data_IF_488963122454
#
_entry.id   IF_488963122454
#
_cell.length_a   1.000
_cell.length_b   1.000
_cell.length_c   1.000
_cell.angle_alpha   90.00
_cell.angle_beta   90.00
_cell.angle_gamma   90.00
#
_symmetry.space_group_name_H-M   'P 1'
#
loop_
_entity.id
_entity.type
_entity.pdbx_description
1 polymer ?
#
# COMPACT_ATOMS: atom_id res chain seq x y z
N UNK A 1 25.91 -10.60 -8.03
CA UNK A 1 24.09 -11.04 -7.11
C UNK A 1 24.69 -12.85 -8.07
N UNK A 2 24.37 -13.57 -6.73
CA UNK A 2 24.61 -14.77 -7.46
C UNK A 2 23.77 -15.52 -8.48
N UNK A 3 24.64 -16.31 -9.51
CA UNK A 3 23.73 -16.62 -10.96
C UNK A 3 22.50 -17.90 -10.51
N UNK A 4 23.19 -18.98 -9.35
CA UNK A 4 22.47 -20.04 -8.64
C UNK A 4 21.12 -19.08 -8.13
N UNK A 5 21.48 -18.23 -7.55
CA UNK A 5 19.87 -17.74 -6.68
C UNK A 5 19.15 -17.32 -7.89
N UNK A 6 19.07 -16.61 -8.60
CA UNK A 6 18.50 -15.69 -9.79
C UNK A 6 18.25 -16.92 -10.98
N UNK A 7 18.36 -18.22 -10.79
CA UNK A 7 17.96 -19.32 -11.40
C UNK A 7 17.12 -19.87 -10.72
N UNK A 8 16.92 -20.18 -9.03
CA UNK A 8 15.85 -20.50 -8.63
C UNK A 8 15.33 -19.59 -8.50
N UNK A 9 15.24 -18.50 -8.52
CA UNK A 9 14.27 -17.47 -8.22
C UNK A 9 13.62 -17.05 -9.74
N UNK A 10 14.22 -17.60 -10.68
CA UNK A 10 13.20 -17.65 -12.20
C UNK A 10 12.45 -18.69 -12.09
N UNK A 11 12.35 -19.78 -11.68
CA UNK A 11 11.74 -20.90 -11.56
C UNK A 11 10.95 -21.19 -10.31
N UNK A 12 10.76 -20.46 -9.45
CA UNK A 12 9.97 -20.05 -8.29
C UNK A 12 8.83 -19.23 -8.59
N UNK A 13 9.20 -17.89 -9.82
CA UNK A 13 8.30 -17.22 -10.20
C UNK A 13 7.42 -17.76 -10.98
N UNK A 14 7.80 -18.60 -12.05
CA UNK A 14 7.93 -19.57 -13.25
C UNK A 14 6.18 -20.32 -13.05
N UNK A 15 6.76 -21.14 -12.07
CA UNK A 15 6.09 -21.94 -11.16
C UNK A 15 4.45 -21.25 -10.63
N UNK A 16 4.58 -20.26 -10.13
CA UNK A 16 3.69 -19.56 -9.40
C UNK A 16 2.64 -18.69 -10.38
N UNK A 17 3.65 -18.00 -11.35
CA UNK A 17 2.84 -17.70 -12.86
C UNK A 17 2.04 -19.07 -13.52
N UNK A 18 2.17 -19.97 -13.96
CA UNK A 18 1.85 -20.80 -14.31
C UNK A 18 0.58 -21.46 -13.32
N UNK A 19 0.47 -21.32 -12.15
CA UNK A 19 -0.24 -21.65 -11.09
C UNK A 19 -1.53 -20.71 -10.87
N UNK A 20 -0.84 -19.15 -11.06
CA UNK A 20 -2.11 -18.21 -11.62
C UNK A 20 -2.58 -18.31 -12.87
N UNK A 21 -2.11 -18.71 -13.66
CA UNK A 21 -2.61 -18.81 -15.22
C UNK A 21 -3.81 -19.84 -15.72
N UNK A 22 -2.97 -20.80 -14.68
CA UNK A 22 -4.28 -22.13 -14.39
C UNK A 22 -5.49 -21.96 -13.61
N UNK A 23 -5.48 -20.75 -12.68
CA UNK A 23 -6.64 -20.26 -11.93
C UNK A 23 -7.71 -19.33 -12.13
N UNK A 24 -7.43 -18.79 -13.93
CA UNK A 24 -7.50 -17.35 -14.27
C UNK A 24 -7.53 -16.36 -13.98
N UNK A 25 -6.45 -16.32 -13.37
CA UNK A 25 -5.56 -14.99 -12.45
C UNK A 25 -4.55 -14.33 -13.36
N UNK A 26 -5.36 -13.87 -14.14
CA UNK A 26 -4.40 -13.27 -15.52
C UNK A 26 -3.31 -12.20 -15.37
N UNK A 27 -3.85 -11.18 -14.60
CA UNK A 27 -3.13 -9.97 -13.92
C UNK A 27 -1.81 -10.20 -12.81
N UNK A 28 -2.03 -11.39 -12.23
CA UNK A 28 -0.97 -12.04 -10.99
C UNK A 28 -0.31 -13.04 -11.73
N UNK A 29 -0.60 -13.69 -12.91
CA UNK A 29 0.05 -14.73 -13.79
C UNK A 29 1.13 -13.98 -14.94
N UNK A 30 0.67 -12.75 -15.22
CA UNK A 30 1.21 -11.49 -16.10
C UNK A 30 2.47 -10.64 -15.28
N UNK A 31 2.39 -10.87 -13.82
CA UNK A 31 2.97 -10.15 -13.21
C UNK A 31 4.66 -11.29 -13.57
N UNK A 32 4.09 -12.34 -12.19
CA UNK A 32 5.09 -13.63 -12.17
C UNK A 32 5.91 -13.81 -13.22
N UNK A 33 5.35 -13.78 -14.20
CA UNK A 33 6.20 -14.19 -16.10
C UNK A 33 6.78 -13.10 -16.15
N UNK A 34 6.45 -11.70 -15.72
CA UNK A 34 7.41 -10.36 -15.92
C UNK A 34 9.03 -10.71 -15.15
N UNK A 35 8.71 -11.35 -13.60
CA UNK A 35 9.99 -11.20 -12.79
C UNK A 35 10.23 -12.85 -13.20
N UNK A 36 9.45 -13.68 -13.57
CA UNK A 36 10.94 -15.00 -13.88
C UNK A 36 11.75 -14.31 -15.07
N UNK A 37 11.16 -13.87 -16.18
CA UNK A 37 11.89 -13.60 -17.05
C UNK A 37 13.20 -12.38 -16.90
N UNK A 38 12.53 -11.72 -16.46
CA UNK A 38 13.98 -10.14 -15.56
C UNK A 38 14.80 -11.34 -14.81
N UNK A 39 14.68 -12.16 -14.22
CA UNK A 39 15.46 -13.23 -12.96
C UNK A 39 16.35 -14.55 -13.90
N UNK A 40 15.84 -14.11 -14.96
CA UNK A 40 16.51 -15.02 -15.81
C UNK A 40 17.53 -14.19 -16.80
N UNK A 41 17.11 -13.22 -16.93
CA UNK A 41 18.01 -11.72 -17.66
C UNK A 41 19.32 -12.05 -17.13
N UNK A 42 18.55 -11.56 -15.51
CA UNK A 42 20.02 -10.81 -14.78
C UNK A 42 20.99 -12.55 -14.41
N UNK A 43 20.32 -13.59 -14.64
CA UNK A 43 20.81 -15.15 -14.20
C UNK A 43 21.93 -14.85 -15.24
N UNK A 44 21.83 -14.66 -16.56
CA UNK A 44 22.73 -14.84 -17.62
C UNK A 44 23.81 -13.86 -17.71
N UNK A 45 23.07 -12.34 -17.05
CA UNK A 45 24.21 -11.28 -17.04
C UNK A 45 25.44 -11.53 -15.68
N UNK A 46 24.93 -12.51 -14.52
CA UNK A 46 25.66 -13.24 -13.82
C UNK A 46 26.45 -13.94 -13.74
N UNK A 47 26.46 -14.48 -15.27
CA UNK A 47 27.13 -15.75 -16.00
C UNK A 47 27.07 -17.03 -15.49
N UNK A 48 25.79 -17.03 -15.75
CA UNK A 48 24.71 -18.73 -15.82
C UNK A 48 25.38 -18.94 -16.56
N UNK A 49 25.29 -20.72 -16.40
CA UNK A 49 25.81 -21.45 -17.75
C UNK A 49 24.25 -22.08 -18.18
N UNK A 50 23.14 -21.83 -18.11
CA UNK A 50 21.90 -22.36 -18.48
C UNK A 50 21.74 -21.51 -20.15
N UNK A 51 21.38 -23.15 -20.69
CA UNK A 51 21.03 -22.94 -22.21
C UNK A 51 19.98 -22.68 -22.64
N UNK A 52 19.94 -21.62 -23.43
CA UNK A 52 18.30 -20.87 -23.59
C UNK A 52 17.75 -20.47 -22.81
N UNK A 53 18.64 -19.00 -22.28
CA UNK A 53 18.24 -18.85 -21.38
C UNK A 53 16.89 -17.40 -22.16
N UNK A 54 17.37 -17.10 -23.38
CA UNK A 54 17.09 -16.00 -24.13
C UNK A 54 15.33 -16.95 -24.50
N UNK A 55 15.37 -17.83 -25.06
CA UNK A 55 14.49 -18.46 -25.85
C UNK A 55 13.28 -18.37 -24.65
N UNK A 56 13.69 -18.82 -23.44
CA UNK A 56 12.67 -19.03 -22.06
C UNK A 56 11.94 -17.52 -21.24
N UNK A 57 13.18 -16.97 -21.43
CA UNK A 57 13.05 -15.33 -21.67
C UNK A 57 11.78 -14.73 -22.92
N UNK A 58 11.96 -14.95 -24.15
CA UNK A 58 10.62 -15.09 -24.95
C UNK A 58 9.35 -15.59 -24.55
N UNK A 59 9.46 -16.87 -24.58
CA UNK A 59 8.53 -17.53 -23.93
C UNK A 59 7.66 -17.56 -23.26
N UNK A 60 8.10 -16.76 -22.06
CA UNK A 60 7.34 -15.83 -21.00
C UNK A 60 7.08 -14.34 -21.51
N UNK A 61 7.63 -13.94 -22.16
CA UNK A 61 7.42 -12.19 -23.29
C UNK A 61 6.20 -12.88 -23.65
N UNK A 62 5.92 -13.26 -24.28
CA UNK A 62 5.05 -14.19 -25.40
C UNK A 62 3.51 -14.26 -24.74
N UNK A 63 3.83 -15.28 -23.67
CA UNK A 63 2.68 -15.31 -22.84
C UNK A 63 2.41 -14.48 -22.10
N UNK A 64 3.12 -13.60 -22.08
CA UNK A 64 2.70 -12.13 -21.14
C UNK A 64 1.69 -11.41 -21.90
N UNK A 65 1.97 -11.42 -23.14
CA UNK A 65 1.39 -10.76 -24.68
C UNK A 65 -0.52 -11.44 -24.72
N UNK A 66 -0.18 -12.42 -24.49
CA UNK A 66 -1.29 -13.03 -25.03
C UNK A 66 -2.39 -13.04 -23.90
N UNK A 67 -2.03 -13.20 -22.32
CA UNK A 67 -2.58 -12.78 -21.46
C UNK A 67 -3.16 -11.49 -21.45
N UNK A 68 -2.18 -10.16 -21.79
CA UNK A 68 -3.02 -9.05 -21.71
C UNK A 68 -3.44 -8.86 -22.73
N UNK A 69 -3.76 -9.47 -24.36
CA UNK A 69 -4.89 -9.48 -25.26
C UNK A 69 -5.66 -9.89 -24.59
N UNK A 70 -6.12 -11.39 -24.43
CA UNK A 70 -6.87 -11.96 -23.36
C UNK A 70 -7.80 -11.34 -22.58
N UNK A 71 -7.02 -10.46 -21.49
CA UNK A 71 -7.35 -9.55 -20.77
C UNK A 71 -7.62 -8.43 -21.04
N UNK A 72 -7.46 -8.01 -22.23
CA UNK A 72 -8.36 -6.56 -23.51
C UNK A 72 -9.20 -7.34 -24.01
N UNK A 73 -9.19 -8.48 -24.47
CA UNK A 73 -10.80 -9.04 -24.81
C UNK A 73 -12.01 -9.33 -24.11
N UNK A 74 -11.54 -9.13 -22.63
CA UNK A 74 -12.32 -9.37 -21.53
C UNK A 74 -12.70 -7.78 -21.22
N UNK A 75 -13.95 -7.49 -20.90
CA UNK A 75 -13.97 -5.74 -20.34
C UNK A 75 -13.34 -5.67 -19.54
N UNK A 76 -12.00 -4.91 -19.60
CA UNK A 76 -11.51 -4.01 -18.19
C UNK A 76 -12.51 -3.83 -18.03
N UNK A 77 -13.08 -4.25 -16.30
CA UNK A 77 -14.10 -3.96 -15.67
C UNK A 77 -14.11 -2.46 -15.37
N UNK A 78 -15.15 -1.61 -15.55
CA UNK A 78 -15.32 -0.19 -15.67
C UNK A 78 -14.53 0.16 -14.35
N UNK A 79 -13.99 1.08 -14.46
CA UNK A 79 -13.12 1.98 -13.20
C UNK A 79 -14.28 2.06 -11.89
N UNK A 80 -14.17 1.70 -10.65
CA UNK A 80 -15.32 2.21 -9.69
C UNK A 80 -15.68 3.33 -9.43
N UNK A 81 -16.60 3.46 -9.52
CA UNK A 81 -17.63 4.86 -9.53
C UNK A 81 -16.98 5.38 -7.84
N UNK A 82 -16.90 6.88 -7.95
CA UNK A 82 -16.53 6.95 -6.29
C UNK A 82 -17.45 7.00 -5.45
N UNK A 83 -18.98 6.62 -5.74
CA UNK A 83 -19.72 5.98 -4.56
C UNK A 83 -19.92 4.54 -4.26
N UNK A 84 -19.39 3.96 -5.13
CA UNK A 84 -18.64 2.50 -5.00
C UNK A 84 -17.48 2.73 -4.24
N UNK A 85 -16.52 3.52 -4.56
CA UNK A 85 -15.25 3.47 -3.38
C UNK A 85 -15.88 3.87 -2.09
N UNK A 86 -16.39 4.90 -1.89
CA UNK A 86 -17.27 5.47 -0.52
C UNK A 86 -18.13 4.50 -0.01
N UNK A 87 -18.72 3.50 -0.25
CA UNK A 87 -19.27 2.19 -0.03
C UNK A 87 -18.48 1.08 0.51
N UNK A 88 -17.20 1.09 -0.09
CA UNK A 88 -16.13 0.08 0.52
C UNK A 88 -15.52 0.71 1.73
N UNK A 89 -15.16 1.93 1.88
CA UNK A 89 -14.94 2.63 2.91
C UNK A 89 -15.53 3.03 4.19
N UNK A 90 -16.61 2.69 3.88
CA UNK A 90 -17.80 2.84 4.93
C UNK A 90 -18.04 1.28 5.98
N UNK A 91 -18.01 0.37 4.42
CA UNK A 91 -17.97 -1.01 5.29
C UNK A 91 -16.52 -0.91 6.06
N UNK A 92 -15.37 -0.29 5.91
CA UNK A 92 -14.18 -0.53 5.96
C UNK A 92 -14.00 -0.41 7.91
N UNK A 93 -14.75 1.07 7.35
CA UNK A 93 -14.76 1.80 8.86
C UNK A 93 -15.85 0.99 9.65
N UNK A 94 -16.70 0.54 9.58
CA UNK A 94 -17.75 -0.42 10.50
C UNK A 94 -16.96 -1.62 10.96
N UNK A 95 -16.04 -2.45 10.32
CA UNK A 95 -15.41 -3.50 10.25
C UNK A 95 -14.02 -2.90 11.61
N UNK A 96 -13.38 -2.28 11.58
CA UNK A 96 -12.96 -1.11 12.34
C UNK A 96 -13.52 -1.13 13.75
N UNK A 97 -14.82 -0.49 13.28
CA UNK A 97 -15.75 -0.23 14.96
C UNK A 97 -16.25 -1.09 15.66
N UNK A 98 -16.41 -2.35 14.86
CA UNK A 98 -16.73 -3.85 15.10
C UNK A 98 -15.19 -4.07 16.46
N UNK A 99 -14.17 -4.14 15.44
CA UNK A 99 -13.03 -4.74 15.98
C UNK A 99 -12.43 -3.69 17.63
N UNK A 100 -12.82 -2.54 17.37
CA UNK A 100 -12.57 -1.70 18.91
C UNK A 100 -13.25 -2.20 19.75
N UNK A 101 -15.16 -1.86 19.84
CA UNK A 101 -15.78 -2.73 20.21
C UNK A 101 -15.52 -4.13 20.71
N UNK A 102 -14.92 -5.05 20.56
CA UNK A 102 -14.41 -6.02 20.59
C UNK A 102 -13.80 -6.08 22.19
N UNK A 103 -12.60 -5.25 21.79
CA UNK A 103 -11.38 -4.60 22.35
C UNK A 103 -11.70 -3.99 24.00
N UNK A 104 -13.10 -3.27 24.20
CA UNK A 104 -13.69 -2.43 24.79
C UNK A 104 -13.37 -1.03 24.81
N UNK A 105 -12.60 -0.32 23.68
CA UNK A 105 -12.27 1.13 23.35
C UNK A 105 -13.72 1.24 22.78
N UNK A 106 -14.98 1.61 23.31
CA UNK A 106 -16.12 1.81 23.19
C UNK A 106 -16.46 3.31 22.63
N UNK A 107 -14.96 4.19 23.27
CA UNK A 107 -15.10 5.62 22.61
C UNK A 107 -14.84 5.75 20.79
N UNK A 108 -13.84 4.94 20.52
CA UNK A 108 -12.95 4.47 19.64
C UNK A 108 -14.54 4.05 18.55
N UNK A 109 -15.12 2.98 18.74
CA UNK A 109 -16.05 2.28 18.19
C UNK A 109 -17.24 3.31 17.69
N UNK A 110 -18.07 4.03 18.45
CA UNK A 110 -18.73 5.12 18.61
C UNK A 110 -18.53 6.34 17.40
N UNK A 111 -16.90 6.34 16.88
CA UNK A 111 -16.36 7.68 16.30
C UNK A 111 -16.33 6.86 14.97
N UNK A 112 -15.81 5.84 14.86
CA UNK A 112 -15.55 5.20 13.78
C UNK A 112 -17.39 4.73 12.94
N UNK A 113 -18.24 4.24 14.32
CA UNK A 113 -19.71 4.03 13.31
C UNK A 113 -20.08 5.18 13.20
N UNK A 114 -19.73 6.38 13.60
CA UNK A 114 -20.07 8.05 12.96
C UNK A 114 -20.25 8.13 11.61
N UNK A 115 -18.77 7.99 12.09
CA UNK A 115 -17.72 8.44 10.23
C UNK A 115 -18.58 7.71 9.65
N UNK A 116 -18.88 5.73 8.94
CA UNK A 116 -19.17 5.45 8.12
C UNK A 116 -20.59 5.73 8.34
N UNK A 117 -21.86 6.24 9.06
CA UNK A 117 -23.05 6.48 9.00
C UNK A 117 -22.83 7.64 8.29
N UNK A 118 -21.78 8.75 8.50
CA UNK A 118 -22.48 10.40 7.82
C UNK A 118 -21.38 10.01 6.37
N UNK A 119 -20.66 9.24 5.97
CA UNK A 119 -20.11 8.90 4.96
C UNK A 119 -21.33 7.83 4.08
N UNK A 120 -22.00 7.35 4.20
CA UNK A 120 -23.08 6.45 3.74
C UNK A 120 -24.04 7.53 3.75
N UNK A 121 -24.54 8.68 4.43
CA UNK A 121 -25.40 9.71 4.34
C UNK A 121 -25.28 10.55 3.25
N UNK A 122 -24.01 10.68 3.07
CA UNK A 122 -23.35 12.17 2.09
C UNK A 122 -23.55 11.54 0.75
N UNK A 123 -22.82 9.97 0.50
CA UNK A 123 -22.92 9.27 -0.60
C UNK A 123 -24.31 8.99 -0.84
N UNK A 124 -24.99 8.72 -0.66
CA UNK A 124 -26.77 8.62 -0.42
C UNK A 124 -27.20 9.98 -0.98
N UNK A 125 -26.76 10.94 -0.56
CA UNK A 125 -27.51 12.37 -1.24
C UNK A 125 -26.73 12.44 -2.26
N UNK A 126 -25.52 12.16 -3.02
CA UNK A 126 -25.08 12.87 -3.64
C UNK A 126 -25.21 11.62 -5.08
N UNK A 127 -25.48 10.26 -4.99
CA UNK A 127 -26.06 9.51 -6.05
C UNK A 127 -27.18 9.47 -6.22
N UNK A 128 -27.65 9.08 -7.43
CA UNK A 128 -28.77 9.06 -8.29
C UNK A 128 -29.27 7.91 -8.37
N UNK A 129 -28.82 6.81 -8.42
CA UNK A 129 -29.00 5.19 -8.31
C UNK A 129 -29.72 4.73 -6.92
N UNK A 130 -31.06 4.59 -7.20
CA UNK A 130 -32.43 4.37 -6.08
C UNK A 130 -31.72 3.23 -5.23
N UNK A 131 -31.12 1.80 -5.88
CA UNK A 131 -30.81 0.70 -5.43
C UNK A 131 -29.61 1.00 -4.60
N UNK A 132 -28.75 1.92 -4.72
CA UNK A 132 -27.04 1.95 -4.25
C UNK A 132 -27.81 3.25 -2.66
N UNK A 133 -28.79 4.05 -3.20
CA UNK A 133 -29.72 4.94 -2.37
C UNK A 133 -29.64 4.03 -0.91
N UNK A 134 -30.65 2.83 -1.47
CA UNK A 134 -31.36 1.73 -0.60
C UNK A 134 -30.08 1.31 0.44
N UNK A 135 -29.37 0.70 -0.31
CA UNK A 135 -27.74 0.01 0.48
C UNK A 135 -27.54 0.93 1.03
N UNK A 136 -27.16 1.95 0.84
CA UNK A 136 -26.35 2.80 1.93
C UNK A 136 -27.32 3.54 3.15
N UNK A 137 -28.68 3.91 2.79
CA UNK A 137 -29.36 4.05 4.00
C UNK A 137 -29.70 2.41 5.01
N UNK A 138 -29.80 1.46 4.07
CA UNK A 138 -30.28 0.15 4.81
C UNK A 138 -28.46 0.09 5.81
N UNK A 139 -27.28 0.18 5.11
CA UNK A 139 -26.23 0.21 6.39
C UNK A 139 -26.28 1.22 6.96
N UNK A 140 -26.59 2.43 6.78
CA UNK A 140 -26.68 3.80 7.77
C UNK A 140 -27.83 3.29 9.11
N UNK A 141 -28.80 2.86 8.45
CA UNK A 141 -29.79 2.18 9.95
C UNK A 141 -29.56 1.20 10.73
N UNK A 142 -28.53 0.68 9.95
CA UNK A 142 -28.00 -0.99 10.62
C UNK A 142 -27.23 -1.16 12.03
N UNK A 143 -26.25 0.53 12.08
CA UNK A 143 -25.42 0.92 13.13
C UNK A 143 -25.75 1.73 13.82
N UNK A 144 -26.70 1.79 14.03
CA UNK A 144 -27.34 2.86 15.44
C UNK A 144 -27.23 1.59 16.76
N UNK A 145 -26.34 1.50 17.43
CA UNK A 145 -25.87 2.05 18.70
C UNK A 145 -26.07 2.99 19.24
N UNK A 146 -26.96 2.74 20.68
CA UNK A 146 -27.29 4.09 21.52
C UNK A 146 -26.32 4.34 22.33
N UNK A 147 -26.12 6.38 21.98
CA UNK A 147 -25.02 6.44 22.50
C UNK A 147 -25.14 6.16 24.23
N UNK A 148 -24.28 6.34 24.49
CA UNK A 148 -24.24 6.48 26.45
C UNK A 148 -22.45 7.26 26.75
N UNK A 149 -23.07 8.60 27.11
CA UNK A 149 -21.76 9.12 27.72
C UNK A 149 -21.27 8.71 28.83
N UNK A 150 -19.71 8.55 28.95
CA UNK A 150 -19.03 8.21 30.09
C UNK A 150 -17.89 8.60 29.57
N UNK A 151 -16.54 9.37 30.19
CA UNK A 151 -15.11 9.70 30.29
C UNK A 151 -14.36 8.36 29.96
N UNK A 152 -13.32 9.25 28.66
CA UNK A 152 -12.11 8.75 28.50
C UNK A 152 -11.22 8.56 29.75
N UNK A 153 -10.21 6.90 29.71
CA UNK A 153 -8.95 6.86 30.22
C UNK A 153 -8.19 6.67 29.20
N UNK A 154 -7.15 7.78 29.24
CA UNK A 154 -5.80 7.59 28.48
C UNK A 154 -4.81 6.05 28.89
N UNK A 155 -4.37 5.84 28.22
CA UNK A 155 -3.10 4.22 28.33
C UNK A 155 -2.04 4.69 28.62
N UNK A 156 -1.14 5.41 29.62
CA UNK A 156 0.14 5.57 29.53
C UNK A 156 0.96 4.95 28.65
N UNK A 157 1.55 5.87 27.72
CA UNK A 157 3.01 5.28 27.22
C UNK A 157 4.09 5.65 27.42
N UNK A 158 5.03 5.61 27.01
CA UNK A 158 6.68 6.19 27.38
C UNK A 158 6.48 7.77 27.61
N UNK A 159 6.30 8.71 28.67
CA UNK A 159 6.79 9.98 28.43
C UNK A 159 8.20 10.02 29.09
N UNK A 160 8.46 10.95 27.16
CA UNK A 160 9.58 10.98 27.57
C UNK A 160 9.94 12.48 28.43
N UNK A 161 11.34 12.68 28.91
CA UNK A 161 11.50 14.01 29.62
C UNK A 161 11.43 15.07 28.93
N UNK A 162 11.69 15.93 29.82
CA UNK A 162 11.08 17.93 29.35
C UNK A 162 12.34 18.33 28.27
N UNK A 163 13.74 17.21 28.42
CA UNK A 163 15.00 17.50 27.83
C UNK A 163 14.85 17.15 26.25
N UNK A 164 14.51 15.93 26.83
CA UNK A 164 14.15 14.73 25.35
C UNK A 164 13.20 15.41 24.44
N UNK A 165 12.03 15.91 25.09
CA UNK A 165 11.08 16.45 24.43
C UNK A 165 11.85 17.80 23.51
N UNK A 166 12.65 18.88 24.45
CA UNK A 166 13.17 19.89 23.51
C UNK A 166 14.15 18.92 22.47
N UNK A 167 14.83 18.32 22.47
CA UNK A 167 15.94 18.12 21.51
C UNK A 167 14.97 16.71 20.28
N UNK A 168 13.94 16.54 20.76
CA UNK A 168 12.77 16.10 19.76
C UNK A 168 12.63 17.07 18.85
N UNK A 169 12.12 18.32 19.42
CA UNK A 169 11.34 19.43 18.90
C UNK A 169 12.35 20.06 18.32
N UNK A 170 13.65 20.09 18.09
CA UNK A 170 15.12 20.65 17.96
C UNK A 170 15.19 19.74 16.17
N UNK A 171 15.10 18.74 16.57
CA UNK A 171 15.59 17.40 15.74
C UNK A 171 14.66 16.80 14.63
N UNK A 172 13.08 17.37 15.08
CA UNK A 172 12.57 16.85 14.30
C UNK A 172 11.74 17.75 13.07
N UNK A 173 12.61 18.93 13.00
CA UNK A 173 12.02 19.75 12.07
C UNK A 173 13.22 19.39 10.47
N UNK A 174 12.93 19.28 9.47
CA UNK A 174 13.73 18.43 8.14
C UNK A 174 12.82 19.64 7.15
N UNK A 175 13.64 20.40 6.74
CA UNK A 175 13.39 21.60 5.58
C UNK A 175 11.83 21.99 6.07
N UNK A 176 11.47 22.67 6.77
CA UNK A 176 10.79 23.35 8.24
C UNK A 176 9.31 22.20 7.71
N UNK A 177 9.70 21.02 7.66
CA UNK A 177 8.56 20.19 7.62
C UNK A 177 8.60 19.48 9.34
N UNK A 178 8.08 19.23 9.85
CA UNK A 178 7.79 18.23 11.61
C UNK A 178 7.60 17.16 10.96
N UNK A 179 8.70 16.37 11.39
CA UNK A 179 8.58 15.01 11.50
C UNK A 179 9.15 14.20 12.97
N UNK A 180 7.69 13.86 13.53
CA UNK A 180 7.87 13.64 14.56
C UNK A 180 8.27 12.19 14.90
N UNK A 181 8.52 11.58 16.21
CA UNK A 181 8.66 10.39 16.16
C UNK A 181 7.56 9.40 16.76
N UNK A 182 7.93 8.22 15.68
CA UNK A 182 6.90 7.46 15.40
C UNK A 182 6.84 6.04 16.65
N UNK A 183 5.76 6.29 17.00
CA UNK A 183 5.58 6.49 18.90
C UNK A 183 4.75 5.12 18.45
N UNK A 184 4.60 4.13 19.64
CA UNK A 184 3.82 2.79 19.74
C UNK A 184 1.90 3.43 20.04
N UNK A 185 1.89 4.90 20.30
CA UNK A 185 0.58 5.42 20.10
C UNK A 185 -0.32 5.32 18.46
N UNK A 186 1.10 5.92 17.90
CA UNK A 186 0.61 5.88 16.09
C UNK A 186 0.52 4.66 15.33
N UNK A 187 0.94 3.42 16.30
CA UNK A 187 0.15 2.20 15.51
C UNK A 187 -0.92 1.97 16.00
N UNK A 188 -1.57 2.93 16.80
CA UNK A 188 -2.90 2.82 16.72
C UNK A 188 -3.71 4.28 15.47
N UNK A 189 -2.78 4.72 15.29
CA UNK A 189 -3.39 5.58 14.10
C UNK A 189 -4.54 4.88 13.55
N UNK A 190 -5.50 5.53 13.20
CA UNK A 190 -6.99 5.80 12.62
C UNK A 190 -6.78 6.29 11.08
N UNK A 191 -6.23 4.92 10.19
CA UNK A 191 -6.04 4.88 8.80
C UNK A 191 -7.55 5.04 8.39
N UNK A 192 -8.69 5.18 9.00
CA UNK A 192 -10.03 5.58 8.23
C UNK A 192 -10.46 6.89 8.49
N UNK A 193 -10.69 7.34 7.26
CA UNK A 193 -11.09 9.03 7.74
C UNK A 193 -12.18 9.43 6.35
N UNK A 194 -13.46 9.79 6.59
CA UNK A 194 -14.48 9.97 5.69
C UNK A 194 -14.04 10.24 4.38
N UNK A 195 -13.01 11.18 4.43
CA UNK A 195 -12.79 12.30 3.30
C UNK A 195 -11.21 11.22 2.72
N UNK A 196 -10.74 11.29 1.34
CA UNK A 196 -9.03 10.71 1.08
C UNK A 196 -8.01 11.82 1.62
N UNK A 197 -7.41 10.74 2.47
CA UNK A 197 -6.01 11.90 2.72
C UNK A 197 -5.59 13.02 1.96
N UNK A 198 -5.00 13.95 2.65
CA UNK A 198 -4.51 15.05 1.60
C UNK A 198 -3.79 15.85 2.80
N UNK A 199 -2.61 15.97 1.73
CA UNK A 199 -1.16 16.19 2.66
C UNK A 199 -1.57 18.39 3.07
N UNK A 200 -1.45 18.23 4.36
CA UNK A 200 -1.63 19.97 5.05
C UNK A 200 -0.25 20.88 4.54
N UNK A 201 0.56 20.33 3.74
CA UNK A 201 1.25 21.41 3.06
C UNK A 201 1.26 21.13 1.55
N UNK A 202 -0.03 20.52 1.14
CA UNK A 202 -0.16 20.63 -0.26
C UNK A 202 0.39 19.88 -1.45
N UNK A 203 0.62 20.03 -2.53
CA UNK A 203 0.85 19.17 -3.41
C UNK A 203 2.70 19.37 -3.55
N UNK A 204 3.77 18.43 -3.66
CA UNK A 204 5.12 18.46 -3.96
C UNK A 204 6.15 19.23 -5.17
N UNK A 205 6.67 20.34 -4.80
CA UNK A 205 6.98 20.78 -5.77
C UNK A 205 7.91 20.50 -6.78
N UNK A 206 7.93 20.73 -7.93
CA UNK A 206 8.15 19.44 -8.65
C UNK A 206 9.55 20.24 -9.65
N UNK A 207 10.47 19.70 -9.96
CA UNK A 207 11.75 20.20 -10.54
C UNK A 207 11.21 20.54 -12.21
N UNK A 208 11.88 21.15 -13.10
CA UNK A 208 11.66 21.53 -14.00
C UNK A 208 11.93 20.28 -15.22
N UNK A 209 12.15 19.13 -14.96
CA UNK A 209 12.55 17.66 -15.80
C UNK A 209 11.03 17.15 -15.53
N UNK A 210 10.82 16.93 -14.01
CA UNK A 210 9.45 16.79 -13.67
C UNK A 210 8.43 16.91 -14.42
N UNK A 211 8.33 18.41 -13.71
CA UNK A 211 7.00 19.39 -14.97
C UNK A 211 6.86 19.30 -16.13
N UNK A 212 8.15 18.73 -17.11
CA UNK A 212 7.88 18.58 -18.23
C UNK A 212 7.04 17.75 -18.77
N UNK A 213 7.28 16.55 -17.95
CA UNK A 213 6.06 14.96 -18.45
C UNK A 213 5.23 14.96 -17.39
N UNK A 214 5.08 15.94 -16.39
CA UNK A 214 3.92 16.06 -15.40
C UNK A 214 2.34 16.00 -15.76
N UNK A 215 1.87 15.12 -16.31
CA UNK A 215 0.16 15.30 -16.00
C UNK A 215 -0.20 15.69 -15.18
N UNK A 216 -1.33 14.73 -14.05
CA UNK A 216 -1.70 15.00 -13.00
C UNK A 216 -1.09 14.28 -11.55
N UNK A 217 -1.45 14.67 -10.53
CA UNK A 217 -1.64 14.02 -9.33
C UNK A 217 -2.74 12.98 -9.28
N UNK A 218 -2.62 11.57 -9.39
CA UNK A 218 -3.90 10.59 -9.12
C UNK A 218 -3.38 9.53 -7.71
N UNK A 219 -4.47 8.79 -7.37
CA UNK A 219 -4.55 8.03 -6.57
C UNK A 219 -4.90 6.42 -7.04
N UNK A 220 -3.95 5.77 -6.47
CA UNK A 220 -4.26 4.13 -6.90
C UNK A 220 -5.55 4.07 -7.53
N UNK A 221 -6.71 3.94 -7.03
CA UNK A 221 -8.19 3.66 -6.99
C UNK A 221 -8.85 4.03 -8.27
N UNK A 222 -7.89 5.42 -8.44
CA UNK A 222 -8.14 6.43 -9.42
C UNK A 222 -7.44 5.78 -11.22
N UNK A 223 -6.51 4.80 -10.37
CA UNK A 223 -6.03 4.40 -12.02
C UNK A 223 -6.24 3.01 -12.25
N UNK A 224 -6.55 1.77 -11.13
CA UNK A 224 -7.04 0.62 -11.24
C UNK A 224 -8.13 -0.16 -9.82
N UNK A 225 -9.14 -0.83 -10.30
CA UNK A 225 -9.72 -1.39 -9.27
C UNK A 225 -9.61 -2.15 -7.95
N UNK A 226 -8.25 -2.35 -8.43
CA UNK A 226 -7.76 -3.39 -6.67
C UNK A 226 -6.54 -3.07 -6.72
N UNK A 227 -6.20 -1.84 -6.25
CA UNK A 227 -4.65 -1.47 -6.36
C UNK A 227 -4.29 -2.21 -4.94
N UNK A 228 -3.04 -2.71 -5.36
CA UNK A 228 -2.43 -3.81 -3.99
C UNK A 228 -0.73 -3.08 -4.10
N UNK A 229 -0.41 -2.67 -2.53
CA UNK A 229 0.75 -2.28 -1.86
C UNK A 229 1.51 -2.96 -2.76
N UNK A 230 1.82 -4.02 -1.91
CA UNK A 230 3.52 -5.24 -2.42
C UNK A 230 2.54 -6.42 -2.40
N UNK A 231 2.36 -6.61 -4.02
CA UNK A 231 1.76 -7.83 -4.51
C UNK A 231 3.07 -9.24 -4.22
N UNK A 232 4.60 -8.60 -4.35
CA UNK A 232 5.74 -9.57 -3.98
C UNK A 232 6.63 -8.86 -3.46
N UNK A 233 7.50 -8.77 -2.69
CA UNK A 233 8.70 -7.91 -2.54
C UNK A 233 9.98 -8.78 -3.18
N UNK A 234 10.01 -7.87 -4.30
CA UNK A 234 11.19 -8.31 -5.08
C UNK A 234 11.73 -6.36 -5.92
N UNK A 235 12.90 -6.94 -5.86
CA UNK A 235 14.27 -5.78 -6.08
C UNK A 235 13.67 -5.21 -7.98
N UNK A 236 13.27 -6.48 -8.70
CA UNK A 236 12.76 -5.96 -10.43
C UNK A 236 11.74 -5.34 -10.47
N UNK A 237 10.97 -5.14 -9.71
CA UNK A 237 9.91 -4.43 -9.75
C UNK A 237 10.05 -2.82 -9.49
N UNK A 238 10.96 -2.56 -9.04
CA UNK A 238 11.34 -1.22 -8.23
C UNK A 238 11.98 -0.29 -9.95
N UNK A 239 11.70 0.69 -10.26
CA UNK A 239 12.07 1.26 -11.43
C UNK A 239 12.09 2.91 -10.86
N UNK A 240 13.12 3.35 -11.42
CA UNK A 240 13.27 5.03 -11.10
C UNK A 240 13.24 5.93 -12.64
N UNK A 241 12.19 6.79 -12.31
CA UNK A 241 11.46 7.59 -13.95
C UNK A 241 11.72 9.28 -13.17
N UNK A 242 12.31 9.70 -13.73
CA UNK A 242 13.06 11.06 -13.20
C UNK A 242 13.27 11.78 -12.11
N UNK A 243 13.18 10.79 -11.14
CA UNK A 243 14.08 11.13 -10.12
C UNK A 243 15.67 11.21 -10.13
N UNK A 244 16.43 12.22 -9.33
CA UNK A 244 17.98 12.85 -9.14
C UNK A 244 18.42 11.67 -8.56
N UNK A 245 18.07 10.99 -7.07
CA UNK A 245 18.44 10.42 -5.95
C UNK A 245 18.86 8.80 -6.24
N UNK A 246 19.58 7.96 -7.04
CA UNK A 246 19.77 6.73 -7.53
C UNK A 246 19.74 6.06 -5.93
N UNK A 247 20.32 6.62 -4.77
CA UNK A 247 20.74 5.91 -3.63
C UNK A 247 19.96 5.06 -2.84
N UNK A 248 18.53 6.08 -2.87
CA UNK A 248 17.34 5.90 -2.19
C UNK A 248 16.46 4.28 -2.58
N UNK A 249 16.54 4.80 -4.03
CA UNK A 249 15.56 3.48 -4.90
C UNK A 249 16.86 2.08 -4.79
N UNK A 250 18.43 2.67 -4.88
CA UNK A 250 19.58 1.54 -4.56
C UNK A 250 19.06 0.81 -2.86
N UNK A 251 18.59 1.44 -2.00
CA UNK A 251 18.68 1.07 -0.70
C UNK A 251 17.26 -0.12 -0.25
N UNK A 252 16.26 0.59 -1.63
CA UNK A 252 14.85 -0.09 -1.02
C UNK A 252 15.28 -1.18 -1.99
N UNK A 253 15.73 -1.41 -3.22
CA UNK A 253 15.98 -2.32 -3.96
C UNK A 253 16.87 -3.49 -3.24
N UNK A 254 18.15 -3.42 -2.51
CA UNK A 254 18.64 -3.96 -1.79
C UNK A 254 18.00 -4.91 -0.53
N UNK A 255 17.31 -3.88 -0.18
CA UNK A 255 16.53 -4.46 0.91
C UNK A 255 15.32 -5.33 0.67
N UNK A 256 14.72 -5.21 -0.53
CA UNK A 256 13.62 -6.20 -0.86
C UNK A 256 14.59 -7.43 -1.46
N UNK A 257 15.56 -6.99 -1.54
CA UNK A 257 16.66 -8.28 -2.50
C UNK A 257 16.94 -9.38 -0.69
N UNK A 258 17.39 -8.25 -0.04
CA UNK A 258 17.63 -9.35 1.10
C UNK A 258 16.28 -9.49 2.47
N UNK A 259 15.78 -8.76 2.09
CA UNK A 259 14.20 -9.32 2.67
C UNK A 259 13.59 -10.83 2.05
N UNK A 260 13.66 -10.96 0.87
CA UNK A 260 13.41 -12.07 0.06
C UNK A 260 14.44 -13.30 0.58
N UNK A 261 15.30 -13.22 0.32
CA UNK A 261 16.69 -14.02 0.64
C UNK A 261 16.58 -14.72 1.89
N UNK A 262 16.78 -13.69 3.02
CA UNK A 262 16.84 -14.08 3.85
C UNK A 262 15.33 -14.28 5.00
N UNK A 263 14.20 -14.48 4.38
CA UNK A 263 13.12 -14.13 4.55
C UNK A 263 12.61 -12.91 6.14
N UNK A 264 13.43 -11.91 6.08
CA UNK A 264 13.22 -11.04 7.75
C UNK A 264 13.12 -9.81 6.71
N UNK A 265 11.48 -9.36 7.39
CA UNK A 265 11.29 -8.50 7.22
C UNK A 265 11.75 -7.06 7.75
N UNK A 266 12.12 -5.95 6.48
CA UNK A 266 12.81 -5.10 6.53
C UNK A 266 11.71 -3.66 5.97
N UNK A 267 11.57 -4.28 4.55
CA UNK A 267 10.74 -3.02 4.00
C UNK A 267 9.46 -3.45 4.52
N UNK A 268 8.62 -4.62 4.83
CA UNK A 268 7.38 -4.81 5.02
C UNK A 268 6.74 -4.65 6.55
N UNK A 269 8.24 -4.64 6.75
CA UNK A 269 7.30 -4.18 8.80
C UNK A 269 7.54 -2.50 9.07
N UNK A 270 7.99 -1.80 8.28
CA UNK A 270 7.85 -0.49 8.47
C UNK A 270 6.99 0.09 8.04
N UNK A 271 6.07 -0.41 6.90
CA UNK A 271 4.55 0.10 6.18
C UNK A 271 3.01 0.13 6.48
N UNK A 272 2.53 1.35 7.37
CA UNK A 272 1.75 0.58 8.18
C UNK A 272 0.43 0.84 6.83
N UNK A 273 -1.01 0.91 7.24
CA UNK A 273 -1.34 -0.22 8.75
C UNK A 273 -0.91 -1.93 8.32
N UNK A 274 -0.98 -2.68 9.09
CA UNK A 274 -0.70 -4.02 9.22
C UNK A 274 -1.81 -4.65 10.29
N UNK A 275 -2.42 -5.52 9.54
CA UNK A 275 -3.59 -6.87 10.15
C UNK A 275 -2.92 -7.34 11.16
N UNK A 276 -3.78 -7.50 12.37
CA UNK A 276 -3.43 -8.75 13.25
C UNK A 276 -2.27 -10.20 13.23
N UNK A 277 -2.03 -10.21 11.92
CA UNK A 277 -0.83 -10.86 11.46
C UNK A 277 0.23 -10.31 10.99
N UNK A 278 0.27 -9.00 11.15
CA UNK A 278 1.41 -8.43 10.78
C UNK A 278 1.71 -7.82 9.01
N UNK A 279 0.83 -8.67 8.75
CA UNK A 279 0.54 -8.07 6.92
C UNK A 279 -0.29 -6.91 6.54
N UNK A 280 0.26 -6.42 5.94
CA UNK A 280 0.05 -5.21 5.54
C UNK A 280 -1.67 -4.83 5.24
N UNK A 281 -2.45 -3.97 5.22
CA UNK A 281 -3.74 -3.78 4.58
C UNK A 281 -3.39 -2.34 4.22
N UNK A 282 -4.35 -2.51 2.15
CA UNK A 282 -4.78 -1.26 2.04
C UNK A 282 -5.94 -0.61 2.73
N UNK A 283 -5.73 0.44 2.89
CA UNK A 283 -6.80 1.57 3.92
C UNK A 283 -7.81 2.09 2.18
N UNK A 284 -9.36 2.24 2.19
CA UNK A 284 -9.74 2.89 1.01
C UNK A 284 -9.69 4.22 1.34
N UNK A 285 -8.51 4.66 2.09
CA UNK A 285 -8.41 6.35 2.34
C UNK A 285 -7.51 6.88 1.68
N UNK A 286 -6.32 6.05 1.14
CA UNK A 286 -5.42 6.58 0.65
C UNK A 286 -4.14 6.79 1.36
N UNK A 287 -4.17 6.83 2.65
CA UNK A 287 -3.13 6.66 3.89
C UNK A 287 -2.56 5.56 3.72
N UNK A 288 -0.78 6.13 4.03
CA UNK A 288 -0.05 4.99 4.59
C UNK A 288 0.84 5.67 5.24
N UNK A 289 1.55 5.16 6.05
CA UNK A 289 2.92 5.34 6.80
C UNK A 289 3.75 4.41 6.68
N UNK A 290 5.30 5.11 6.56
CA UNK A 290 6.81 4.43 6.31
C UNK A 290 7.51 4.89 7.96
N UNK A 291 7.56 3.88 8.90
CA UNK A 291 8.69 4.52 9.67
C UNK A 291 10.30 3.87 8.94
N UNK A 292 10.47 5.47 9.10
CA UNK A 292 12.07 5.33 8.82
C UNK A 292 12.99 5.66 10.07
N UNK A 293 13.89 5.04 10.33
CA UNK A 293 14.79 4.79 11.37
C UNK A 293 15.98 6.45 10.30
N UNK A 294 15.81 7.61 11.34
CA UNK A 294 17.17 8.17 10.87
C UNK A 294 18.27 8.08 11.21
N UNK A 295 19.32 7.13 10.94
CA UNK A 295 20.54 7.24 11.45
C UNK A 295 21.26 8.66 11.49
N UNK A 296 21.12 9.54 11.99
CA UNK A 296 22.49 10.75 11.33
C UNK A 296 23.58 10.21 11.88
N UNK A 297 24.95 9.95 10.76
CA UNK A 297 26.17 9.57 10.71
C UNK A 297 26.62 10.99 10.91
N UNK A 298 27.37 10.89 12.58
CA UNK A 298 28.15 11.92 12.42
C UNK A 298 29.43 11.97 11.80
N UNK A 299 29.23 13.11 11.36
CA UNK A 299 30.22 13.79 10.08
C UNK A 299 31.74 13.35 10.69
N UNK A 300 31.98 12.27 9.72
CA UNK A 300 33.18 12.61 10.02
C UNK A 300 34.48 14.27 9.26
#
# INVERSE_FOLDING_TARGET
MDCAALELDAVKFAKTAVTYDQNGKHNEAVFYYKEAAQALIYAGMAGSKLEGIQDKVNEYLDRVQALHNAAQAQKIDPLKSRQQVDLERAHFLVTQAFEEDEKGNDDEAIELYTQAVELCINTSNETSDQALQTKLKQLASGFRKPVRAVQSSEPQGQRYTSEEIEVLRSTSTINSIAYVPFMSVDLRERFAFPVPFSDKMGKLALSPKQKAIFSRWVRPDEICNNPTMIMSVSSFSIKQTVVSDCSFVASLAISAAYERRYNKKLITSVIYPQNRRGNRSITPVGSTWSSFTSTEFPGR
#
